data_IF_760564240715
#
_entry.id   IF_760564240715
#
_cell.length_a   1.000
_cell.length_b   1.000
_cell.length_c   1.000
_cell.angle_alpha   90.00
_cell.angle_beta   90.00
_cell.angle_gamma   90.00
#
_symmetry.space_group_name_H-M   'P 1'
#
loop_
_entity.id
_entity.type
_entity.pdbx_description
1 polymer ?
#
# COMPACT_ATOMS: atom_id res chain seq x y z
N UNK A 1 19.08 -5.47 -12.72
CA UNK A 1 18.55 -5.07 -13.42
C UNK A 1 17.60 -3.87 -13.40
N UNK A 2 17.31 -2.78 -13.02
CA UNK A 2 16.32 -1.75 -13.41
C UNK A 2 15.24 -1.46 -14.02
N UNK A 3 13.78 -1.94 -14.25
CA UNK A 3 12.97 -2.05 -15.08
C UNK A 3 11.73 -0.89 -15.12
N UNK A 4 11.03 0.19 -15.51
CA UNK A 4 9.89 0.22 -15.15
C UNK A 4 8.90 -0.54 -15.89
N UNK A 5 7.69 -1.07 -15.38
CA UNK A 5 7.24 -2.11 -15.90
C UNK A 5 6.10 -2.70 -14.49
N UNK A 6 5.17 -2.55 -15.07
CA UNK A 6 3.89 -2.98 -14.25
C UNK A 6 3.34 -4.77 -13.91
N UNK A 7 2.70 -4.54 -13.00
CA UNK A 7 2.85 -5.93 -12.03
C UNK A 7 2.05 -6.55 -13.29
N UNK A 8 0.96 -5.57 -13.99
CA UNK A 8 0.52 -6.56 -15.07
C UNK A 8 0.55 -7.22 -16.16
N UNK A 9 2.37 -6.87 -16.25
CA UNK A 9 3.00 -7.31 -17.44
C UNK A 9 4.06 -7.65 -16.90
N UNK A 10 4.57 -8.79 -15.79
CA UNK A 10 6.23 -9.18 -15.54
C UNK A 10 6.63 -9.28 -16.47
N UNK A 11 7.96 -8.43 -16.58
CA UNK A 11 9.13 -8.97 -17.86
C UNK A 11 10.20 -10.60 -17.29
N UNK A 12 9.35 -10.94 -17.25
CA UNK A 12 10.02 -12.79 -17.21
C UNK A 12 9.56 -13.26 -17.77
N UNK A 13 10.21 -14.21 -17.91
CA UNK A 13 9.56 -15.97 -18.41
C UNK A 13 8.65 -16.78 -17.78
N UNK A 14 8.06 -17.58 -18.40
CA UNK A 14 7.05 -18.10 -17.53
C UNK A 14 8.08 -19.21 -16.72
N UNK A 15 7.53 -19.63 -15.41
CA UNK A 15 8.07 -20.55 -14.40
C UNK A 15 9.59 -20.31 -14.21
N UNK A 16 10.32 -18.86 -14.37
CA UNK A 16 11.45 -18.54 -14.04
C UNK A 16 12.15 -17.79 -12.99
N UNK A 17 10.98 -17.59 -12.18
CA UNK A 17 10.98 -16.91 -10.30
C UNK A 17 10.57 -17.75 -9.43
N UNK A 18 11.88 -17.63 -8.24
CA UNK A 18 11.79 -18.55 -6.83
C UNK A 18 10.60 -17.70 -6.21
N UNK A 19 10.60 -16.28 -6.26
CA UNK A 19 10.08 -15.60 -5.28
C UNK A 19 9.85 -13.86 -6.02
N UNK A 20 8.66 -13.87 -5.29
CA UNK A 20 8.28 -12.35 -5.80
C UNK A 20 7.85 -11.73 -4.87
N UNK A 21 8.51 -10.24 -4.34
CA UNK A 21 8.31 -9.40 -3.29
C UNK A 21 7.64 -8.06 -4.06
N UNK A 22 6.43 -7.55 -3.32
CA UNK A 22 5.79 -6.70 -3.72
C UNK A 22 5.82 -6.02 -2.38
N UNK A 23 6.62 -4.93 -1.98
CA UNK A 23 6.53 -3.67 -0.40
C UNK A 23 5.75 -2.60 -0.91
N UNK A 24 4.43 -2.59 -0.05
CA UNK A 24 3.95 -1.34 -0.62
C UNK A 24 3.30 -1.07 -1.43
N UNK A 25 3.98 -1.44 -2.93
CA UNK A 25 3.28 -1.32 -4.30
C UNK A 25 2.03 -1.90 -4.72
N UNK A 26 1.62 -3.11 -4.13
CA UNK A 26 0.14 -3.35 -4.67
C UNK A 26 -1.12 -3.12 -4.62
N UNK A 27 -1.15 -2.21 -3.53
CA UNK A 27 -2.14 -1.33 -3.78
C UNK A 27 -2.53 -0.16 -4.44
N UNK A 28 -1.58 -0.19 -5.13
CA UNK A 28 -1.28 0.99 -6.55
C UNK A 28 -1.58 0.24 -8.26
N UNK A 29 -1.69 -1.01 -8.06
CA UNK A 29 -2.23 -2.08 -9.19
C UNK A 29 -3.34 -1.69 -9.75
N UNK A 30 -3.92 -1.46 -10.56
CA UNK A 30 -5.40 -0.99 -11.01
C UNK A 30 -5.72 -2.54 -11.56
N UNK A 31 -5.37 -3.40 -12.15
CA UNK A 31 -6.04 -5.23 -12.23
C UNK A 31 -5.19 -5.69 -11.54
N UNK A 32 -5.38 -6.00 -9.99
CA UNK A 32 -4.86 -6.90 -9.70
C UNK A 32 -5.70 -8.56 -9.97
N UNK A 33 -6.45 -8.74 -10.65
CA UNK A 33 -6.53 -10.37 -11.60
C UNK A 33 -5.76 -10.87 -12.37
N UNK A 34 -5.40 -9.76 -13.42
CA UNK A 34 -4.32 -9.45 -13.95
C UNK A 34 -3.08 -9.79 -13.62
N UNK A 35 -2.69 -8.92 -12.75
CA UNK A 35 -1.43 -8.90 -11.70
C UNK A 35 -1.01 -10.19 -11.15
N UNK A 36 -2.43 -11.09 -10.68
CA UNK A 36 -2.14 -12.22 -9.92
C UNK A 36 -1.98 -13.40 -11.18
N UNK A 37 -2.60 -13.29 -12.28
CA UNK A 37 -2.37 -13.95 -13.03
C UNK A 37 -0.88 -14.28 -13.56
N UNK A 38 -0.06 -12.88 -13.97
CA UNK A 38 1.31 -12.59 -14.27
C UNK A 38 2.17 -13.46 -12.53
N UNK A 39 2.01 -13.14 -11.57
CA UNK A 39 2.45 -14.01 -10.30
C UNK A 39 2.07 -15.05 -10.81
N UNK A 40 1.42 -15.70 -10.81
CA UNK A 40 1.17 -17.37 -10.99
C UNK A 40 1.66 -17.90 -12.44
N UNK A 41 1.89 -17.12 -13.74
CA UNK A 41 2.58 -17.16 -15.10
C UNK A 41 4.21 -17.71 -14.45
N UNK A 42 4.69 -16.16 -13.74
CA UNK A 42 6.71 -16.48 -13.67
C UNK A 42 6.77 -16.99 -12.85
N UNK A 43 5.99 -17.42 -11.77
CA UNK A 43 6.74 -18.00 -10.39
C UNK A 43 6.60 -19.66 -11.10
N UNK A 44 7.92 -20.28 -10.71
CA UNK A 44 8.19 -21.84 -10.60
C UNK A 44 7.42 -22.57 -9.89
N UNK A 45 6.81 -23.69 -10.22
CA UNK A 45 6.56 -24.39 -9.04
C UNK A 45 6.72 -24.51 -8.11
N UNK A 46 6.48 -25.04 -6.80
CA UNK A 46 6.98 -24.45 -4.81
C UNK A 46 7.33 -23.03 -5.22
N UNK A 47 7.58 -21.95 -5.92
CA UNK A 47 7.89 -20.24 -6.04
C UNK A 47 6.71 -19.55 -5.21
N UNK A 48 7.55 -18.59 -4.29
CA UNK A 48 6.62 -18.15 -3.25
C UNK A 48 6.49 -16.51 -3.81
N UNK A 49 5.06 -15.58 -3.27
CA UNK A 49 5.05 -14.42 -3.50
C UNK A 49 4.42 -13.96 -2.55
N UNK A 50 5.10 -12.73 -1.97
CA UNK A 50 4.53 -11.98 -0.40
C UNK A 50 4.51 -10.40 -0.70
N UNK A 51 3.22 -10.13 -0.60
CA UNK A 51 3.73 -8.70 -0.59
C UNK A 51 3.02 -8.18 1.16
N UNK A 52 3.65 -6.89 0.96
CA UNK A 52 3.28 -6.23 2.37
C UNK A 52 2.22 -4.87 2.15
N UNK A 53 1.02 -4.44 2.55
CA UNK A 53 0.22 -3.73 1.96
C UNK A 53 -0.10 -2.96 3.58
N UNK A 54 -0.44 -1.79 3.35
CA UNK A 54 -1.49 -1.29 4.86
C UNK A 54 -3.23 -1.73 4.45
N UNK A 55 -3.10 -1.90 6.06
CA UNK A 55 -4.06 -2.00 6.51
C UNK A 55 -5.41 -0.57 6.02
N UNK A 56 -6.68 -0.44 6.40
CA UNK A 56 -7.68 0.51 6.31
C UNK A 56 -7.17 1.72 7.44
N UNK A 57 -8.03 2.98 7.56
CA UNK A 57 -7.63 4.03 8.23
C UNK A 57 -7.88 3.88 9.35
N UNK A 58 -9.03 2.72 9.66
CA UNK A 58 -8.91 2.89 11.11
C UNK A 58 -8.25 1.91 11.78
N UNK A 59 -7.46 0.94 11.13
CA UNK A 59 -6.16 0.53 11.96
C UNK A 59 -4.64 0.99 11.67
N UNK A 60 -4.51 1.61 10.68
CA UNK A 60 -3.32 2.23 10.42
C UNK A 60 -2.90 4.21 10.28
N UNK A 61 -2.33 4.59 11.29
CA UNK A 61 -2.28 6.09 11.30
C UNK A 61 -1.80 6.65 10.03
N UNK A 62 -1.08 5.99 9.33
CA UNK A 62 -0.56 7.00 8.18
C UNK A 62 -1.16 6.30 6.96
N UNK A 63 -1.99 5.34 6.34
CA UNK A 63 -3.04 5.67 5.74
C UNK A 63 -4.28 6.75 5.81
N UNK A 64 -4.68 6.74 7.38
CA UNK A 64 -5.41 7.96 7.54
C UNK A 64 -4.82 9.57 7.62
N UNK A 65 -3.48 9.75 7.97
CA UNK A 65 -2.59 10.65 7.44
C UNK A 65 -2.87 10.79 5.73
N UNK A 66 -2.26 9.52 4.46
CA UNK A 66 -2.43 10.11 3.75
C UNK A 66 -3.60 10.51 2.64
N UNK A 67 -4.62 9.35 3.33
CA UNK A 67 -5.83 9.47 2.92
C UNK A 67 -6.40 11.51 2.93
N UNK A 68 -6.53 12.01 4.19
CA UNK A 68 -6.83 13.32 4.84
C UNK A 68 -6.14 13.94 3.50
N UNK A 69 -4.54 13.56 3.78
CA UNK A 69 -4.03 14.85 2.66
C UNK A 69 -4.10 14.52 1.36
N UNK A 70 -4.52 13.53 0.54
CA UNK A 70 -4.91 13.17 -0.42
C UNK A 70 -6.24 13.57 -0.94
N UNK A 71 -7.48 13.96 -0.39
CA UNK A 71 -8.29 14.02 -0.28
C UNK A 71 -8.22 16.06 -0.75
N UNK A 72 -7.26 16.33 -0.72
CA UNK A 72 -7.31 17.85 -1.77
C UNK A 72 -6.62 18.02 -3.19
N UNK A 73 -6.48 16.74 -3.61
CA UNK A 73 -5.72 16.80 -4.97
C UNK A 73 -6.93 16.78 -5.92
N UNK A 74 -6.79 17.73 -6.93
CA UNK A 74 -7.45 18.14 -8.23
C UNK A 74 -8.35 17.14 -8.18
N UNK A 75 -7.62 16.03 -9.09
CA UNK A 75 -8.04 14.42 -9.40
C UNK A 75 -8.75 13.50 -8.52
N UNK A 76 -9.45 13.18 -8.56
CA UNK A 76 -9.94 12.49 -7.70
C UNK A 76 -9.07 10.99 -7.65
N UNK A 77 -8.45 10.90 -6.57
CA UNK A 77 -8.11 9.07 -6.58
C UNK A 77 -8.66 7.97 -7.84
N UNK A 78 -8.12 7.47 -8.06
CA UNK A 78 -8.53 6.40 -8.92
C UNK A 78 -9.39 5.24 -8.08
N UNK A 79 -10.79 4.93 -7.80
CA UNK A 79 -11.14 3.92 -6.65
C UNK A 79 -10.69 2.98 -6.81
N UNK A 80 -10.47 2.15 -5.42
CA UNK A 80 -9.78 1.11 -5.14
C UNK A 80 -8.38 1.23 -5.48
N UNK A 81 -7.99 1.85 -5.41
CA UNK A 81 -6.23 2.57 -5.97
C UNK A 81 -5.56 3.06 -5.11
N UNK A 82 -4.44 2.73 -3.92
CA UNK A 82 -3.92 4.05 -3.16
C UNK A 82 -3.46 3.30 -1.44
N UNK A 83 -3.00 3.86 -0.63
CA UNK A 83 -3.38 3.28 0.31
C UNK A 83 -4.12 3.42 0.98
N UNK A 84 -4.28 2.02 1.93
CA UNK A 84 -5.83 1.08 1.93
C UNK A 84 -6.61 0.66 1.33
N UNK A 85 -6.37 0.45 0.00
CA UNK A 85 -6.84 0.18 -1.16
C UNK A 85 -7.08 -1.93 -0.90
N UNK A 86 -6.20 -2.15 -0.19
CA UNK A 86 -6.59 -3.72 0.01
C UNK A 86 -6.93 -3.74 1.74
N UNK A 87 -7.58 -2.92 2.28
CA UNK A 87 -8.06 -2.92 3.87
C UNK A 87 -8.49 -4.59 3.91
N UNK A 88 -9.00 -4.83 3.12
CA UNK A 88 -9.96 -5.98 2.77
C UNK A 88 -8.47 -6.75 1.87
N UNK A 89 -8.07 -7.87 2.32
CA UNK A 89 -7.18 -8.49 0.99
C UNK A 89 -8.13 -9.43 0.16
N UNK A 90 -8.97 -9.74 0.92
CA UNK A 90 -10.16 -11.08 0.69
C UNK A 90 -10.09 -11.58 -0.97
N UNK A 91 -10.73 -10.80 -1.77
CA UNK A 91 -10.63 -10.34 -3.17
C UNK A 91 -9.20 -10.90 -3.71
N UNK A 92 -8.28 -10.38 -3.63
CA UNK A 92 -7.11 -10.27 -3.90
C UNK A 92 -6.74 -12.19 -3.63
N UNK A 93 -7.11 -12.91 -2.44
CA UNK A 93 -6.48 -13.73 -2.23
C UNK A 93 -7.30 -14.94 -2.86
N UNK A 94 -8.24 -14.46 -3.13
CA UNK A 94 -9.07 -15.38 -3.57
C UNK A 94 -9.15 -15.46 -5.14
N UNK A 95 -8.41 -13.94 -6.01
CA UNK A 95 -7.30 -14.44 -7.54
C UNK A 95 -6.46 -15.17 -7.29
N UNK A 96 -5.67 -14.87 -6.08
CA UNK A 96 -4.52 -15.80 -5.84
C UNK A 96 -5.08 -17.16 -6.06
N UNK A 97 -5.79 -17.93 -5.13
CA UNK A 97 -6.30 -19.10 -4.90
C UNK A 97 -6.96 -19.15 -6.17
N UNK A 98 -7.57 -19.18 -7.21
CA UNK A 98 -7.53 -19.11 -8.99
C UNK A 98 -7.04 -19.63 -9.55
N UNK A 99 -5.78 -19.11 -9.09
CA UNK A 99 -4.24 -19.56 -9.68
C UNK A 99 -3.40 -20.82 -9.45
N UNK A 100 -3.89 -21.51 -8.42
CA UNK A 100 -3.54 -22.31 -8.21
C UNK A 100 -2.35 -22.21 -7.05
N UNK A 101 -2.19 -21.13 -6.72
CA UNK A 101 -1.77 -20.44 -5.21
C UNK A 101 -2.60 -20.75 -4.01
N UNK A 102 -1.51 -21.31 -3.23
CA UNK A 102 -1.82 -21.24 -1.68
C UNK A 102 -1.58 -19.76 -1.24
N UNK A 103 -2.68 -19.37 -0.81
CA UNK A 103 -2.93 -17.90 -0.31
C UNK A 103 -3.09 -17.77 0.63
N UNK A 104 -2.84 -17.09 1.96
CA UNK A 104 -2.92 -16.30 2.96
C UNK A 104 -2.86 -15.06 3.58
N UNK A 105 -3.48 -14.80 4.40
CA UNK A 105 -2.71 -13.14 5.24
C UNK A 105 -2.84 -13.07 6.75
N UNK A 106 -1.59 -12.68 7.20
CA UNK A 106 -1.16 -12.07 8.17
C UNK A 106 -1.61 -10.73 8.59
N UNK A 107 -1.55 -10.43 10.01
CA UNK A 107 -1.57 -8.87 9.95
C UNK A 107 -0.51 -8.92 11.24
N UNK A 108 0.36 -7.48 10.86
CA UNK A 108 1.46 -7.25 11.65
C UNK A 108 1.20 -5.86 11.98
N UNK A 109 1.25 -5.28 13.50
CA UNK A 109 1.19 -4.06 13.88
C UNK A 109 2.44 -3.46 14.26
N UNK A 110 3.04 -2.22 13.33
CA UNK A 110 4.39 -1.95 13.96
C UNK A 110 3.90 -0.52 14.68
N UNK A 111 4.69 0.41 14.90
CA UNK A 111 4.69 1.53 16.02
C UNK A 111 6.22 2.00 15.17
N UNK A 112 5.35 3.57 15.41
CA UNK A 112 6.60 4.90 15.16
C UNK A 112 6.13 6.12 15.75
N UNK A 113 6.93 6.88 16.18
CA UNK A 113 6.83 8.24 17.15
C UNK A 113 7.47 9.36 16.44
N UNK A 114 6.56 10.36 16.32
CA UNK A 114 7.05 11.62 15.74
C UNK A 114 6.73 12.61 16.99
N UNK A 115 8.00 13.53 17.74
CA UNK A 115 8.01 14.39 18.19
C UNK A 115 6.89 15.25 18.14
N UNK A 116 6.43 16.05 17.00
CA UNK A 116 5.22 16.93 16.98
C UNK A 116 4.84 16.51 15.36
N UNK A 117 4.19 17.13 15.14
CA UNK A 117 3.15 17.26 13.53
C UNK A 117 4.45 17.60 13.00
N UNK A 118 5.19 18.39 12.57
CA UNK A 118 6.11 18.92 11.57
C UNK A 118 7.40 17.93 10.61
N UNK A 119 7.52 17.14 11.44
CA UNK A 119 8.10 16.24 11.39
C UNK A 119 7.50 14.68 10.33
N UNK A 120 6.36 14.52 10.80
CA UNK A 120 5.54 13.90 10.43
C UNK A 120 5.15 14.19 9.25
N UNK A 121 4.77 15.74 8.92
CA UNK A 121 4.29 16.33 7.78
C UNK A 121 5.68 16.06 6.78
N UNK A 122 6.39 16.25 6.97
CA UNK A 122 7.64 16.51 6.38
C UNK A 122 8.13 14.91 5.36
N UNK A 123 8.26 13.92 6.65
CA UNK A 123 8.50 12.54 5.97
C UNK A 123 7.33 11.85 5.41
N UNK A 124 5.68 12.01 5.48
CA UNK A 124 4.61 11.42 5.13
C UNK A 124 4.18 12.07 3.98
N UNK A 125 3.74 13.29 3.88
CA UNK A 125 3.12 14.25 3.02
C UNK A 125 3.58 14.45 1.90
N UNK A 126 4.78 13.83 1.60
CA UNK A 126 5.63 14.32 0.01
C UNK A 126 4.78 13.93 -1.37
N UNK A 127 4.51 12.56 -1.14
CA UNK A 127 3.87 11.71 -2.66
C UNK A 127 2.87 12.33 -2.30
N UNK A 128 2.00 12.28 -1.55
CA UNK A 128 0.03 12.97 -1.63
C UNK A 128 0.01 14.37 -1.97
N UNK A 129 1.36 14.97 -1.76
CA UNK A 129 0.77 16.40 -2.16
C UNK A 129 1.86 17.32 -2.75
N UNK A 130 2.96 16.54 -3.49
CA UNK A 130 4.08 17.37 -4.58
C UNK A 130 3.56 18.23 -5.44
N UNK A 131 2.29 17.39 -5.67
CA UNK A 131 1.66 18.27 -7.09
C UNK A 131 -0.03 19.18 -7.00
N UNK A 132 0.13 19.28 -5.74
CA UNK A 132 -0.88 20.10 -5.12
C UNK A 132 0.22 21.89 -5.14
N UNK A 133 -1.01 22.99 -5.49
CA UNK A 133 -0.41 24.46 -5.38
C UNK A 133 -0.26 24.71 -3.66
N UNK A 134 0.50 25.58 -3.57
CA UNK A 134 1.15 25.89 -2.14
C UNK A 134 -0.16 26.28 -1.36
N UNK A 135 -0.67 26.87 -1.24
CA UNK A 135 -2.42 27.25 -0.75
C UNK A 135 -2.67 26.00 0.03
N UNK A 136 -3.01 25.05 -1.33
CA UNK A 136 -3.83 23.87 -1.40
C UNK A 136 -3.21 22.86 -0.38
N UNK A 137 -1.59 22.84 -0.54
CA UNK A 137 -0.73 21.89 0.37
C UNK A 137 -0.86 22.66 1.52
N UNK A 138 -1.13 24.20 1.95
CA UNK A 138 -0.93 24.77 3.21
C UNK A 138 -2.79 24.39 4.19
N UNK A 139 -3.82 24.59 3.42
CA UNK A 139 -4.84 23.87 3.54
C UNK A 139 -5.08 21.97 3.89
N UNK A 140 -4.28 21.38 3.01
CA UNK A 140 -4.23 20.13 3.69
C UNK A 140 -3.49 19.69 4.95
N UNK A 141 -2.12 20.80 5.21
CA UNK A 141 -1.62 20.21 5.84
C UNK A 141 -2.04 20.82 7.37
N UNK A 142 -3.23 22.03 7.56
CA UNK A 142 -3.97 22.39 8.19
C UNK A 142 -4.91 21.17 8.78
N UNK A 143 -6.18 20.31 7.60
CA UNK A 143 -6.61 19.60 8.15
C UNK A 143 -5.58 18.01 8.59
N UNK A 144 -4.77 18.17 8.43
CA UNK A 144 -3.88 16.81 8.64
C UNK A 144 -3.75 17.08 10.26
N UNK A 145 -3.36 18.26 10.32
CA UNK A 145 -3.05 18.72 11.62
C UNK A 145 -4.18 18.83 13.08
N UNK A 146 -5.13 19.38 12.16
CA UNK A 146 -6.34 19.20 13.03
C UNK A 146 -7.20 17.74 13.58
N UNK A 147 -6.84 17.18 12.37
CA UNK A 147 -7.35 15.24 12.44
C UNK A 147 -6.37 14.55 13.74
N UNK A 148 -4.71 14.79 13.25
CA UNK A 148 -3.64 13.09 13.61
C UNK A 148 -3.35 14.89 15.46
N UNK A 149 -3.60 15.68 15.30
CA UNK A 149 -3.04 16.36 16.25
C UNK A 149 -3.88 17.39 16.88
N UNK A 150 -5.07 16.88 17.64
CA UNK A 150 -6.02 17.66 18.23
C UNK A 150 -5.52 18.92 19.08
N UNK A 151 -5.14 18.27 20.06
CA UNK A 151 -4.19 19.14 21.08
C UNK A 151 -3.21 20.12 20.98
N UNK A 152 -2.51 20.07 18.98
CA UNK A 152 -1.86 20.69 18.52
C UNK A 152 -0.34 20.62 18.69
N UNK A 153 0.26 19.93 19.51
CA UNK A 153 1.46 19.96 19.46
C UNK A 153 2.36 18.97 20.81
N UNK A 154 3.33 18.06 20.74
CA UNK A 154 3.30 16.98 21.39
C UNK A 154 4.11 15.79 20.77
N UNK A 155 4.81 14.78 20.89
CA UNK A 155 4.79 13.38 20.29
C UNK A 155 3.40 12.52 20.13
N UNK A 156 3.78 11.92 19.08
CA UNK A 156 2.65 11.20 18.53
C UNK A 156 2.93 9.26 18.21
N UNK A 157 2.42 8.43 18.71
CA UNK A 157 2.85 7.44 18.43
C UNK A 157 1.83 6.86 17.47
N UNK A 158 2.02 6.77 16.21
CA UNK A 158 1.61 5.86 14.86
C UNK A 158 1.44 4.54 14.93
N UNK A 159 0.67 3.66 14.91
CA UNK A 159 0.06 2.57 14.99
C UNK A 159 -0.58 2.20 14.02
N UNK A 160 0.20 1.44 13.25
CA UNK A 160 -0.09 0.95 11.57
C UNK A 160 -0.32 -0.30 11.56
N UNK A 161 -1.37 -0.93 11.46
CA UNK A 161 -1.54 -2.81 10.64
C UNK A 161 -1.08 -2.85 9.61
N UNK A 162 -0.33 -3.52 9.35
CA UNK A 162 0.36 -4.27 7.76
C UNK A 162 -0.46 -5.54 7.45
N UNK A 163 -0.77 -5.80 6.42
CA UNK A 163 -1.47 -7.07 6.06
C UNK A 163 -0.11 -7.04 5.00
N UNK A 164 0.62 -8.62 5.73
CA UNK A 164 1.31 -9.79 4.94
C UNK A 164 0.55 -10.81 4.30
N UNK A 165 0.37 -10.58 2.79
CA UNK A 165 0.33 -11.60 1.92
C UNK A 165 1.01 -12.26 1.57
N UNK A 166 0.70 -13.46 1.70
CA UNK A 166 2.11 -15.05 1.58
C UNK A 166 0.94 -16.01 0.00
N UNK A 167 1.65 -15.99 -0.82
CA UNK A 167 1.15 -17.04 -1.25
C UNK A 167 2.45 -18.60 -2.38
N UNK A 168 1.89 -19.40 -2.24
CA UNK A 168 3.21 -20.48 -2.54
C UNK A 168 2.45 -21.18 -3.82
N UNK A 169 3.04 -21.14 -4.87
CA UNK A 169 2.36 -22.28 -6.31
C UNK A 169 2.76 -23.48 -6.33
N UNK A 170 1.76 -23.90 -6.26
CA UNK A 170 1.77 -25.60 -6.12
C UNK A 170 2.80 -26.66 -6.73
N UNK A 171 3.63 -27.53 -6.60
CA UNK A 171 4.28 -28.07 -7.15
C UNK A 171 3.97 -28.61 -8.36
#
# INVERSE_FOLDING_TARGET
DLAERRAEAIPADDASLDAIIASLSLMYVIDRATAAKEVARVLRPGGRFVAAVWAGPAEADIVKFQQTAGSFAPTPPVRGVGPGALADPTEFLSQLRARRLEANCEKVTTTFEFANFDPAWDALAGVTTAALEPNVQEDAKAAVRALMWPDGTGPRTFSNATQLIFARKAA
#
